data_IF_090992654176
#
_entry.id   IF_090992654176
#
_cell.length_a   1.000
_cell.length_b   1.000
_cell.length_c   1.000
_cell.angle_alpha   90.00
_cell.angle_beta   90.00
_cell.angle_gamma   90.00
#
_symmetry.space_group_name_H-M   'P 1'
#
loop_
_entity.id
_entity.type
_entity.pdbx_description
1 polymer ?
#
# COMPACT_ATOMS: atom_id res chain seq x y z
N UNK A 1 -5.09 12.29 -6.21
CA UNK A 1 -5.16 13.39 -6.68
C UNK A 1 -3.93 14.30 -6.50
N UNK A 2 -2.63 14.79 -7.47
CA UNK A 2 -1.60 15.98 -7.52
C UNK A 2 -3.00 16.88 -7.53
N UNK A 3 -2.05 18.24 -7.11
CA UNK A 3 -2.44 19.57 -7.19
C UNK A 3 -2.68 20.28 -8.28
N UNK A 4 -2.10 19.92 -9.55
CA UNK A 4 -2.86 19.94 -10.72
C UNK A 4 -4.39 19.54 -10.87
N UNK A 5 -4.65 18.69 -10.93
CA UNK A 5 -6.19 18.38 -11.03
C UNK A 5 -6.78 18.46 -9.90
N UNK A 6 -6.30 18.82 -8.83
CA UNK A 6 -7.16 19.50 -7.97
C UNK A 6 -7.50 21.08 -8.14
N UNK A 7 -6.52 21.66 -8.76
CA UNK A 7 -6.97 23.47 -9.35
C UNK A 7 -7.76 22.85 -10.66
N UNK A 8 -7.46 21.76 -11.77
CA UNK A 8 -8.83 21.41 -12.67
C UNK A 8 -10.08 21.40 -11.57
N UNK A 9 -10.35 20.71 -11.24
CA UNK A 9 -11.54 20.80 -10.40
C UNK A 9 -12.58 21.95 -9.81
N UNK A 10 -11.34 22.67 -9.38
CA UNK A 10 -12.03 24.34 -9.05
C UNK A 10 -12.36 24.80 -10.04
N UNK A 11 -11.93 24.46 -10.97
CA UNK A 11 -12.51 25.30 -12.39
C UNK A 11 -13.53 24.58 -13.01
N UNK A 12 -14.04 23.66 -12.36
CA UNK A 12 -15.55 22.97 -12.38
C UNK A 12 -16.81 23.45 -11.22
N UNK A 13 -16.15 23.16 -9.80
CA UNK A 13 -17.13 23.06 -9.42
C UNK A 13 -16.78 24.63 -7.82
N UNK A 14 -17.67 24.91 -7.47
CA UNK A 14 -16.94 25.81 -6.17
C UNK A 14 -16.40 25.51 -5.62
N UNK A 15 -14.83 26.07 -4.89
CA UNK A 15 -13.81 25.90 -4.28
C UNK A 15 -13.63 25.25 -3.14
N UNK A 16 -15.39 25.44 -2.14
CA UNK A 16 -15.50 25.39 -1.23
C UNK A 16 -15.62 23.73 -0.99
N UNK A 17 -15.89 23.15 -2.03
CA UNK A 17 -16.57 21.84 -1.60
C UNK A 17 -15.51 20.91 -2.12
N UNK A 18 -14.92 21.31 -3.63
CA UNK A 18 -13.32 20.72 -4.01
C UNK A 18 -12.11 20.59 -2.83
N UNK A 19 -12.76 21.15 -1.93
CA UNK A 19 -11.59 21.34 -0.35
C UNK A 19 -11.99 20.62 0.17
N UNK A 20 -13.44 20.61 0.51
CA UNK A 20 -13.77 19.73 1.56
C UNK A 20 -14.05 18.28 1.38
N UNK A 21 -13.46 17.87 -0.27
CA UNK A 21 -13.35 16.77 -0.39
C UNK A 21 -11.93 16.47 -0.55
N UNK A 22 -10.97 17.35 -1.06
CA UNK A 22 -9.59 17.47 -0.62
C UNK A 22 -9.22 17.43 0.68
N UNK A 23 -9.81 17.57 1.88
CA UNK A 23 -9.40 17.29 3.47
C UNK A 23 -9.60 15.97 3.97
N UNK A 24 -11.17 15.73 3.09
CA UNK A 24 -11.29 14.51 3.71
C UNK A 24 -10.40 13.29 3.20
N UNK A 25 -9.86 13.49 2.00
CA UNK A 25 -9.06 12.80 1.41
C UNK A 25 -7.64 12.62 1.82
N UNK A 26 -7.05 14.10 2.54
CA UNK A 26 -5.84 14.30 3.16
C UNK A 26 -5.76 13.32 4.82
N UNK A 27 -6.86 13.69 5.24
CA UNK A 27 -7.16 12.81 6.67
C UNK A 27 -7.06 11.18 6.16
N UNK A 28 -7.37 10.55 5.08
CA UNK A 28 -7.23 8.89 4.73
C UNK A 28 -5.43 9.10 4.51
N UNK A 29 -5.00 9.78 3.82
CA UNK A 29 -3.45 10.01 3.61
C UNK A 29 -2.58 10.10 4.83
N UNK A 30 -3.17 10.79 5.90
CA UNK A 30 -2.79 11.27 7.11
C UNK A 30 -2.28 9.54 8.25
N UNK A 31 -3.51 8.74 8.00
CA UNK A 31 -3.45 7.71 8.74
C UNK A 31 -2.24 7.01 8.15
N UNK A 32 -2.26 6.86 6.49
CA UNK A 32 -1.07 6.06 5.45
C UNK A 32 0.19 6.76 6.20
N UNK A 33 0.27 7.67 6.00
CA UNK A 33 1.62 8.10 6.40
C UNK A 33 2.03 8.05 7.91
N UNK A 34 1.42 8.31 9.08
CA UNK A 34 0.90 7.93 10.49
C UNK A 34 1.85 6.09 10.54
N UNK A 35 1.39 5.06 9.91
CA UNK A 35 1.22 4.09 9.59
C UNK A 35 2.71 3.37 9.43
N UNK A 36 3.19 4.40 8.03
CA UNK A 36 4.21 3.83 7.34
C UNK A 36 5.58 4.49 8.43
N UNK A 37 5.16 5.78 8.98
CA UNK A 37 6.24 6.29 9.56
C UNK A 37 6.84 5.60 11.09
N UNK A 38 5.91 5.11 11.84
CA UNK A 38 5.65 4.39 12.88
C UNK A 38 5.71 2.81 13.11
N UNK A 39 5.47 2.63 11.65
CA UNK A 39 5.03 0.82 11.61
C UNK A 39 4.48 0.13 12.80
N UNK A 40 3.74 0.62 13.36
CA UNK A 40 2.86 -0.15 14.64
C UNK A 40 1.49 -0.61 14.10
N UNK A 41 0.87 -1.19 14.81
CA UNK A 41 -0.52 -0.86 14.86
C UNK A 41 -1.70 -0.27 15.38
N UNK A 42 -1.96 0.00 14.54
CA UNK A 42 -3.00 1.83 14.92
C UNK A 42 -3.81 1.46 15.79
N UNK A 43 -4.03 2.05 16.66
CA UNK A 43 -4.55 2.53 18.35
C UNK A 43 -6.33 1.96 17.61
N UNK A 44 -6.67 2.59 17.05
CA UNK A 44 -8.06 2.68 16.27
C UNK A 44 -8.17 1.89 15.09
N UNK A 45 -9.02 0.87 15.05
CA UNK A 45 -9.09 0.29 13.41
C UNK A 45 -9.28 0.76 12.38
N UNK A 46 -8.92 0.98 11.33
CA UNK A 46 -9.28 1.15 9.94
C UNK A 46 -10.41 0.75 9.26
N UNK A 47 -11.49 2.01 8.76
CA UNK A 47 -12.32 1.44 7.76
C UNK A 47 -11.76 0.08 6.66
N UNK A 48 -12.64 -0.09 6.27
CA UNK A 48 -12.06 -1.13 4.64
C UNK A 48 -12.11 0.03 3.76
N UNK A 49 -12.29 1.12 3.31
CA UNK A 49 -12.05 1.93 2.39
C UNK A 49 -10.59 2.74 2.67
N UNK A 50 -10.07 2.64 3.66
CA UNK A 50 -9.01 3.02 4.31
C UNK A 50 -7.65 1.70 4.16
N UNK A 51 -8.20 0.89 4.48
CA UNK A 51 -7.39 -0.16 3.99
C UNK A 51 -7.12 -0.33 2.89
N UNK A 52 -8.36 -0.24 1.96
CA UNK A 52 -8.61 -0.73 0.55
C UNK A 52 -7.19 0.35 -0.55
N UNK A 53 -7.65 1.80 -0.10
CA UNK A 53 -6.59 2.69 -0.32
C UNK A 53 -5.15 2.68 -0.24
N UNK A 54 -4.23 1.71 1.37
CA UNK A 54 -3.21 1.78 1.27
C UNK A 54 -3.17 0.37 0.14
N UNK A 55 -3.95 -0.41 0.25
CA UNK A 55 -3.77 -1.78 -0.50
C UNK A 55 -3.14 -1.36 -1.93
N UNK A 56 -3.94 -0.38 -2.30
CA UNK A 56 -4.22 -0.45 -3.79
C UNK A 56 -2.77 1.21 -4.27
N UNK A 57 -2.62 1.94 -3.12
CA UNK A 57 -1.13 2.79 -3.86
C UNK A 57 -0.17 1.84 -3.13
N UNK A 58 0.41 0.92 -2.80
CA UNK A 58 0.93 -0.32 -2.46
C UNK A 58 0.96 -1.37 -4.09
N UNK A 59 -0.12 -1.52 -3.95
CA UNK A 59 -0.09 -2.42 -5.32
C UNK A 59 0.51 -1.64 -6.69
N UNK A 60 0.47 -0.58 -7.26
CA UNK A 60 0.66 -0.26 -8.19
C UNK A 60 2.32 0.28 -8.23
N UNK A 61 3.07 0.35 -7.19
CA UNK A 61 4.16 -0.17 -6.68
C UNK A 61 4.68 -1.50 -6.61
N UNK A 62 4.38 -2.24 -7.65
CA UNK A 62 4.52 -3.62 -8.10
C UNK A 62 4.69 -3.71 -9.81
N UNK A 63 6.17 -3.69 -10.32
CA UNK A 63 5.91 -3.57 -11.52
C UNK A 63 4.91 -4.55 -12.75
N UNK A 64 4.77 -5.84 -12.00
CA UNK A 64 3.07 -6.14 -12.76
C UNK A 64 2.07 -5.11 -13.18
N UNK A 65 1.89 -4.03 -12.40
CA UNK A 65 0.90 -2.87 -12.47
C UNK A 65 1.13 -1.84 -13.28
N UNK A 66 2.58 -1.47 -13.74
CA UNK A 66 3.43 -0.21 -14.25
C UNK A 66 2.36 -0.41 -15.53
N UNK A 67 2.02 0.75 -16.01
CA UNK A 67 1.52 1.18 -17.37
C UNK A 67 2.94 1.01 -18.20
N UNK A 68 2.54 0.15 -19.53
CA UNK A 68 3.57 0.30 -20.68
C UNK A 68 4.79 -0.77 -20.11
N UNK A 69 4.33 -1.41 -18.82
CA UNK A 69 5.53 -2.76 -18.73
C UNK A 69 5.58 -3.76 -19.84
N UNK A 70 6.95 -3.68 -20.41
CA UNK A 70 6.99 -5.32 -21.05
C UNK A 70 8.35 -6.28 -20.53
N UNK A 71 7.24 -7.17 -19.79
CA UNK A 71 8.11 -8.23 -18.98
C UNK A 71 8.77 -9.39 -20.15
N UNK A 72 9.92 -9.41 -20.33
CA UNK A 72 10.08 -10.87 -21.20
C UNK A 72 10.88 -12.19 -20.38
N UNK A 73 10.79 -11.53 -18.94
CA UNK A 73 11.26 -13.26 -17.97
C UNK A 73 9.99 -13.97 -18.10
N UNK A 74 10.06 -15.26 -17.22
CA UNK A 74 9.42 -16.23 -16.79
C UNK A 74 8.38 -15.92 -15.63
N UNK A 75 8.89 -14.97 -14.95
CA UNK A 75 8.18 -14.68 -13.81
C UNK A 75 7.76 -13.27 -13.65
N UNK A 76 7.12 -12.73 -14.36
CA UNK A 76 6.73 -11.32 -14.90
C UNK A 76 5.17 -11.16 -13.97
N UNK A 77 5.02 -11.84 -13.12
CA UNK A 77 3.49 -11.37 -12.24
C UNK A 77 2.00 -11.78 -12.97
N UNK A 78 2.32 -11.92 -14.22
CA UNK A 78 0.75 -12.47 -15.16
C UNK A 78 0.29 -12.93 -14.44
N UNK A 79 -1.03 -12.67 -14.39
CA UNK A 79 -2.57 -13.29 -13.43
C UNK A 79 -3.28 -13.14 -14.37
N UNK A 80 -3.93 -14.40 -15.26
CA UNK A 80 -4.86 -14.91 -16.08
C UNK A 80 -6.24 -14.22 -15.60
N UNK A 81 -6.63 -14.31 -14.66
CA UNK A 81 -8.37 -14.10 -14.18
C UNK A 81 -8.31 -12.96 -13.63
N UNK A 82 -9.11 -12.57 -14.01
CA UNK A 82 -9.32 -10.93 -12.97
C UNK A 82 -9.96 -11.28 -11.63
N UNK A 83 -10.85 -12.05 -11.61
CA UNK A 83 -10.82 -12.35 -9.96
C UNK A 83 -10.04 -12.94 -8.94
N UNK A 84 -8.85 -13.60 -9.79
CA UNK A 84 -7.61 -13.75 -8.66
C UNK A 84 -7.07 -12.36 -8.93
N UNK A 85 -6.92 -11.80 -9.51
CA UNK A 85 -5.94 -10.36 -9.39
C UNK A 85 -6.76 -9.31 -8.26
N UNK A 86 -8.18 -9.11 -9.00
CA UNK A 86 -8.83 -8.58 -7.98
C UNK A 86 -9.04 -9.06 -6.31
N UNK A 87 -9.48 -10.19 -6.23
CA UNK A 87 -8.82 -10.63 -4.70
C UNK A 87 -7.78 -10.62 -3.85
N UNK A 88 -6.62 -10.12 -4.64
CA UNK A 88 -5.26 -10.40 -4.15
C UNK A 88 -5.17 -8.89 -4.39
N UNK A 89 -5.43 -7.85 -4.62
CA UNK A 89 -5.37 -6.40 -4.61
C UNK A 89 -4.21 -6.09 -5.51
N UNK A 90 -4.23 -6.90 -6.89
CA UNK A 90 -3.34 -6.99 -7.56
C UNK A 90 -1.70 -7.11 -7.61
N UNK A 91 -1.82 -7.74 -6.07
CA UNK A 91 -0.02 -7.89 -5.74
C UNK A 91 0.16 -9.33 -6.29
N UNK A 92 1.26 -9.71 -7.14
CA UNK A 92 1.34 -10.78 -7.99
C UNK A 92 2.91 -11.55 -7.43
N UNK A 93 3.42 -10.60 -7.19
CA UNK A 93 4.91 -11.17 -6.98
C UNK A 93 5.01 -11.94 -5.64
N UNK A 94 4.87 -12.32 -5.02
CA UNK A 94 4.92 -12.15 -3.37
C UNK A 94 5.66 -11.58 -2.89
N UNK A 95 6.75 -12.13 -1.76
CA UNK A 95 7.56 -11.72 -0.61
C UNK A 95 8.91 -12.25 -0.88
N UNK A 96 9.80 -11.36 -0.77
CA UNK A 96 11.56 -11.93 -0.41
C UNK A 96 12.10 -12.05 -2.30
N UNK A 97 13.49 -12.72 -2.03
CA UNK A 97 13.92 -13.26 -3.50
C UNK A 97 14.09 -14.87 -3.03
N UNK A 98 14.69 -15.53 -4.58
CA UNK A 98 15.29 -16.55 -4.34
C UNK A 98 15.35 -17.18 -3.12
N UNK A 99 16.83 -16.63 -3.14
CA UNK A 99 17.68 -16.89 -1.78
C UNK A 99 17.35 -16.21 -0.25
N UNK A 100 15.93 -15.48 -0.11
CA UNK A 100 16.48 -14.50 1.17
C UNK A 100 14.50 -14.27 0.99
N UNK A 101 14.07 -14.61 2.20
CA UNK A 101 12.70 -14.14 2.14
C UNK A 101 12.33 -12.70 2.56
N UNK A 102 13.38 -12.03 3.06
CA UNK A 102 13.82 -10.86 3.66
C UNK A 102 14.08 -9.48 2.91
N UNK A 103 14.86 -10.40 2.04
CA UNK A 103 15.24 -9.24 1.46
C UNK A 103 14.36 -8.70 0.08
N UNK A 104 14.28 -7.23 -0.28
CA UNK A 104 13.51 -6.51 -1.16
C UNK A 104 13.87 -6.87 -1.88
N UNK A 105 12.16 -7.42 -3.11
CA UNK A 105 12.15 -7.42 -4.54
C UNK A 105 12.18 -6.32 -5.58
N UNK A 106 13.18 -6.16 -6.37
CA UNK A 106 13.30 -5.19 -6.77
C UNK A 106 11.84 -4.84 -8.33
N UNK A 107 11.43 -5.96 -8.34
CA UNK A 107 10.35 -6.21 -9.48
C UNK A 107 9.02 -5.53 -8.52
N UNK A 108 8.84 -5.60 -7.03
CA UNK A 108 7.44 -5.65 -6.08
C UNK A 108 8.02 -4.54 -5.02
N UNK A 109 8.02 -3.27 -5.09
CA UNK A 109 8.49 -2.74 -4.34
C UNK A 109 7.15 -2.53 -3.30
N UNK A 110 6.27 -2.62 -3.72
CA UNK A 110 4.86 -2.32 -2.86
C UNK A 110 4.71 -3.42 -2.11
N UNK A 111 4.90 -4.52 -2.87
CA UNK A 111 4.69 -6.01 -1.84
C UNK A 111 6.05 -5.92 -1.11
N UNK A 112 7.39 -5.97 -1.12
CA UNK A 112 8.04 -5.50 -0.38
C UNK A 112 8.06 -4.54 0.54
N UNK A 113 7.41 -3.65 0.68
CA UNK A 113 7.24 -2.40 2.00
C UNK A 113 5.92 -3.24 3.11
N UNK A 114 4.78 -4.26 1.80
CA UNK A 114 3.82 -4.50 2.61
C UNK A 114 4.34 -6.00 3.88
N UNK A 115 5.13 -6.17 2.95
CA UNK A 115 6.13 -7.90 4.20
C UNK A 115 6.14 -6.81 5.27
N UNK A 116 7.80 -5.87 4.84
CA UNK A 116 8.04 -5.04 5.54
C UNK A 116 7.07 -4.28 7.23
N UNK A 117 6.14 -3.80 6.97
CA UNK A 117 5.23 -3.35 7.55
C UNK A 117 4.27 -4.54 8.73
N UNK A 118 3.63 -5.52 7.67
CA UNK A 118 3.16 -6.91 8.15
C UNK A 118 3.95 -6.98 9.71
N UNK A 119 5.10 -7.16 9.11
CA UNK A 119 6.19 -7.59 10.01
C UNK A 119 6.70 -6.88 11.48
N UNK A 120 6.89 -5.59 11.16
CA UNK A 120 6.77 -4.53 12.46
C UNK A 120 5.53 -4.21 12.91
N UNK A 121 4.54 -4.71 12.35
CA UNK A 121 3.09 -4.80 13.35
C UNK A 121 2.93 -5.92 13.67
N UNK A 122 3.09 -6.87 13.37
CA UNK A 122 2.59 -8.59 14.15
C UNK A 122 4.14 -8.56 15.42
N UNK A 123 5.37 -7.77 15.09
CA UNK A 123 6.18 -7.79 16.28
C UNK A 123 5.82 -6.39 17.32
N UNK A 124 4.79 -5.58 17.09
CA UNK A 124 4.36 -4.70 17.61
C UNK A 124 3.52 -5.18 18.74
N UNK A 125 2.20 -6.41 17.83
CA UNK A 125 1.71 -7.01 18.87
C UNK A 125 2.20 -8.08 20.23
N UNK A 126 3.12 -8.64 19.47
CA UNK A 126 4.33 -9.49 20.40
C UNK A 126 4.25 -8.44 21.90
N UNK A 127 4.95 -7.70 21.08
CA UNK A 127 5.43 -6.78 22.56
C UNK A 127 4.33 -6.05 23.26
N UNK A 128 2.97 -5.73 22.32
CA UNK A 128 1.67 -5.53 23.43
C UNK A 128 1.28 -6.86 23.92
N UNK A 129 1.21 -8.00 23.73
CA UNK A 129 1.40 -9.52 24.60
C UNK A 129 1.33 -9.58 25.60
N UNK A 130 2.70 -8.66 25.58
CA UNK A 130 3.56 -9.23 27.07
C UNK A 130 5.22 -9.43 26.73
N UNK A 131 5.40 -9.54 25.76
CA UNK A 131 6.82 -9.99 25.21
C UNK A 131 7.71 -8.83 24.78
N UNK A 132 8.08 -7.91 25.64
CA UNK A 132 8.84 -6.16 25.76
C UNK A 132 9.86 -6.36 25.15
N UNK A 133 10.52 -7.34 24.98
CA UNK A 133 12.23 -7.38 24.38
C UNK A 133 12.42 -8.22 23.12
N UNK A 134 10.86 -8.51 22.52
CA UNK A 134 11.75 -9.26 21.03
C UNK A 134 11.92 -8.05 19.85
N UNK A 135 13.21 -8.63 18.95
CA UNK A 135 13.80 -7.91 17.95
C UNK A 135 13.55 -8.93 16.47
N UNK A 136 13.01 -8.29 16.04
CA UNK A 136 13.20 -8.97 14.27
C UNK A 136 14.47 -8.80 13.63
#
# INVERSE_FOLDING_TARGET
MNADCISLCKKMLPETYVDQGRESRRARENKIRLLLEKKKLPEDGWDEADIEMLLTELSVMDSNNFCGNCGAGEREGRVVSDLVARRHYRLAHGIGRSGDITAIQPKAAGSSILSVLTNAMALDVIRLAGTVNVQC
#
